data_IF_787573765345
#
_entry.id   IF_787573765345
#
_cell.length_a   1.000
_cell.length_b   1.000
_cell.length_c   1.000
_cell.angle_alpha   90.00
_cell.angle_beta   90.00
_cell.angle_gamma   90.00
#
_symmetry.space_group_name_H-M   'P 1'
#
loop_
_entity.id
_entity.type
_entity.pdbx_description
1 polymer ?
#
# COMPACT_ATOMS: atom_id res chain seq x y z
N UNK A 1 -20.86 34.68 22.38
CA UNK A 1 -20.66 34.39 23.28
C UNK A 1 -19.05 33.75 23.09
N UNK A 2 -18.45 33.89 23.81
CA UNK A 2 -16.89 33.85 23.93
C UNK A 2 -16.31 32.56 23.65
N UNK A 3 -15.28 32.16 22.94
CA UNK A 3 -14.00 31.23 23.02
C UNK A 3 -12.95 31.21 21.71
N UNK A 4 -11.78 32.38 22.22
CA UNK A 4 -10.74 32.35 21.80
C UNK A 4 -9.97 31.41 20.66
N UNK A 5 -9.28 32.22 19.49
CA UNK A 5 -8.01 31.58 18.91
C UNK A 5 -6.86 31.91 19.19
N UNK A 6 -6.50 30.92 19.52
CA UNK A 6 -4.88 31.40 19.62
C UNK A 6 -4.06 32.40 18.93
N UNK A 7 -3.34 33.78 19.05
CA UNK A 7 -2.27 34.45 18.53
C UNK A 7 -0.71 33.32 18.22
N UNK A 8 -0.65 32.96 17.13
CA UNK A 8 0.68 32.86 16.70
C UNK A 8 1.22 34.39 17.00
N UNK A 9 2.09 34.45 18.24
CA UNK A 9 3.11 35.59 17.88
C UNK A 9 4.08 35.97 17.00
N UNK A 10 3.73 36.92 15.47
CA UNK A 10 4.60 37.17 14.66
C UNK A 10 5.71 38.53 15.28
N UNK A 11 6.34 37.87 16.56
CA UNK A 11 7.11 39.50 16.50
C UNK A 11 7.64 40.26 15.75
N UNK A 12 7.12 41.20 15.44
CA UNK A 12 7.50 42.60 14.91
C UNK A 12 7.97 43.29 15.81
N UNK A 13 9.21 43.24 16.09
CA UNK A 13 10.10 44.31 16.59
C UNK A 13 9.89 45.67 16.13
N UNK A 14 9.07 46.65 16.33
CA UNK A 14 8.98 47.44 16.16
C UNK A 14 10.00 48.84 17.28
N UNK A 15 11.32 48.94 16.76
CA UNK A 15 12.68 49.81 17.55
C UNK A 15 12.51 51.22 17.38
N UNK A 16 11.70 51.92 17.99
CA UNK A 16 11.15 54.04 18.35
C UNK A 16 12.62 54.25 18.81
N UNK A 17 13.35 54.55 18.21
CA UNK A 17 15.00 55.04 18.86
C UNK A 17 14.85 56.54 18.91
N UNK A 18 14.16 56.63 20.50
CA UNK A 18 14.62 58.42 21.66
C UNK A 18 15.92 58.21 21.06
N UNK A 19 16.44 59.36 20.70
CA UNK A 19 17.73 59.40 20.84
C UNK A 19 18.34 60.39 22.05
N UNK A 20 18.77 59.54 22.78
CA UNK A 20 19.59 60.49 24.10
C UNK A 20 21.20 60.98 23.47
N UNK A 21 21.73 62.06 23.13
CA UNK A 21 22.46 62.79 22.91
C UNK A 21 23.98 62.66 24.56
N UNK A 22 25.03 61.44 24.10
CA UNK A 22 25.92 61.51 25.27
C UNK A 22 26.95 61.68 24.23
N UNK A 23 28.01 61.71 24.83
CA UNK A 23 29.27 61.74 23.86
C UNK A 23 30.14 60.86 24.15
N UNK A 24 30.27 59.74 23.29
CA UNK A 24 30.49 58.54 23.31
C UNK A 24 31.65 57.80 21.85
N UNK A 25 32.52 59.05 22.19
CA UNK A 25 33.98 58.83 21.13
C UNK A 25 34.90 57.99 22.37
N UNK A 26 35.29 57.09 21.39
CA UNK A 26 36.37 56.07 22.04
C UNK A 26 35.82 54.33 22.68
N UNK A 27 34.50 54.24 22.65
CA UNK A 27 34.13 52.98 23.21
C UNK A 27 32.69 52.64 22.03
N UNK A 28 32.17 52.69 21.04
CA UNK A 28 31.95 52.97 20.00
C UNK A 28 32.41 51.76 18.97
N UNK A 29 33.81 51.97 18.75
CA UNK A 29 34.82 51.48 17.54
C UNK A 29 34.54 49.99 17.37
N UNK A 30 35.16 49.62 18.78
CA UNK A 30 35.04 47.85 19.19
C UNK A 30 34.05 46.99 18.76
N UNK A 31 32.56 47.75 19.22
CA UNK A 31 31.50 47.28 19.19
C UNK A 31 31.36 46.85 17.49
N UNK A 32 31.66 48.56 16.46
CA UNK A 32 31.01 48.62 15.33
C UNK A 32 31.64 47.55 15.13
N UNK A 33 33.26 46.90 15.16
CA UNK A 33 33.96 46.01 14.32
C UNK A 33 33.93 44.90 14.87
N UNK A 34 33.26 44.43 15.87
CA UNK A 34 33.05 42.95 16.27
C UNK A 34 31.88 43.00 15.13
N UNK A 35 31.02 44.08 15.05
CA UNK A 35 29.29 43.48 14.76
C UNK A 35 29.85 43.45 12.72
N UNK A 36 30.73 44.07 12.48
CA UNK A 36 31.26 44.22 10.89
C UNK A 36 32.03 42.70 10.76
N UNK A 37 32.72 42.14 11.57
CA UNK A 37 33.71 40.94 11.44
C UNK A 37 32.15 40.00 11.35
N UNK A 38 31.15 39.88 12.55
CA UNK A 38 30.10 38.88 12.46
C UNK A 38 29.69 38.96 11.32
N UNK A 39 29.13 40.18 10.59
CA UNK A 39 28.67 40.07 9.42
C UNK A 39 28.96 39.93 8.65
N UNK A 40 30.41 39.74 7.78
CA UNK A 40 31.31 39.76 7.12
C UNK A 40 31.84 37.95 7.10
N UNK A 41 31.67 37.33 8.25
CA UNK A 41 32.13 35.91 8.76
C UNK A 41 30.32 35.01 8.20
N UNK A 42 29.26 35.67 8.63
CA UNK A 42 27.87 35.21 7.85
C UNK A 42 28.02 35.32 6.37
N UNK A 43 28.56 36.04 6.08
CA UNK A 43 28.26 36.35 4.45
C UNK A 43 29.08 35.55 3.98
N UNK A 44 30.25 35.28 4.74
CA UNK A 44 31.29 34.38 4.08
C UNK A 44 30.64 32.75 4.58
N UNK A 45 30.07 32.31 5.53
CA UNK A 45 29.44 31.34 5.54
C UNK A 45 27.99 31.37 4.95
N UNK A 46 27.49 31.90 4.55
CA UNK A 46 26.37 32.54 3.18
C UNK A 46 27.00 31.42 1.96
N UNK A 47 28.00 32.61 2.02
CA UNK A 47 28.63 32.26 -0.04
C UNK A 47 29.60 30.71 0.18
N UNK A 48 29.93 29.82 1.58
CA UNK A 48 30.44 28.64 1.27
C UNK A 48 29.39 28.02 0.99
N UNK A 49 28.35 27.79 1.41
CA UNK A 49 26.76 26.72 2.29
C UNK A 49 26.01 26.77 0.57
N UNK A 50 26.24 27.95 -0.35
CA UNK A 50 25.93 28.38 -1.66
C UNK A 50 26.67 27.51 -2.39
N UNK A 51 28.00 28.09 -2.51
CA UNK A 51 28.62 27.19 -3.35
C UNK A 51 28.38 25.82 -3.19
N UNK A 52 28.97 25.10 -2.01
CA UNK A 52 28.82 23.39 -1.63
C UNK A 52 27.63 23.26 -1.81
N UNK A 53 26.02 23.79 -2.26
CA UNK A 53 25.08 23.20 -2.66
C UNK A 53 24.90 23.47 -3.81
N UNK A 54 25.73 24.29 -4.82
CA UNK A 54 25.89 24.22 -5.91
C UNK A 54 26.54 23.18 -6.56
N UNK A 55 27.85 22.90 -5.97
CA UNK A 55 28.49 21.50 -6.10
C UNK A 55 27.98 19.96 -5.48
N UNK A 56 27.24 20.45 -4.84
CA UNK A 56 26.37 18.92 -4.59
C UNK A 56 25.01 19.22 -5.91
N UNK A 57 24.82 18.34 -6.36
CA UNK A 57 23.86 17.79 -7.36
C UNK A 57 22.55 18.11 -6.52
N UNK A 58 22.26 19.13 -6.23
CA UNK A 58 20.50 19.05 -5.45
C UNK A 58 19.74 18.89 -5.93
N UNK A 59 19.74 18.59 -7.20
CA UNK A 59 18.56 17.48 -8.53
C UNK A 59 18.39 16.76 -7.89
N UNK A 60 18.92 15.91 -7.02
CA UNK A 60 18.70 14.57 -6.40
C UNK A 60 18.42 14.17 -5.08
N UNK A 61 17.87 13.48 -4.32
CA UNK A 61 17.81 13.13 -2.92
C UNK A 61 17.91 11.86 -2.65
N UNK A 62 18.09 11.18 -1.62
CA UNK A 62 18.09 9.66 -1.24
C UNK A 62 17.68 9.31 0.11
N UNK A 63 17.11 8.58 0.46
CA UNK A 63 16.18 8.20 1.84
C UNK A 63 16.51 7.03 1.60
N UNK A 64 16.91 6.01 3.03
CA UNK A 64 16.54 4.82 3.16
C UNK A 64 16.11 4.64 4.45
N UNK A 65 15.17 3.98 4.80
CA UNK A 65 14.34 3.89 6.36
C UNK A 65 13.93 2.50 5.76
N UNK A 66 13.47 2.05 7.06
CA UNK A 66 12.64 0.41 7.29
C UNK A 66 12.27 -0.09 8.27
N UNK A 67 11.56 -0.87 8.55
CA UNK A 67 11.42 -1.59 9.61
C UNK A 67 11.99 -3.29 10.24
N UNK A 68 11.68 -3.57 11.52
CA UNK A 68 12.04 -5.05 11.98
C UNK A 68 11.04 -5.77 12.76
N UNK A 69 11.04 -6.61 13.10
CA UNK A 69 10.17 -7.26 14.05
C UNK A 69 10.83 -8.62 14.48
N UNK A 70 10.63 -9.10 15.48
CA UNK A 70 10.80 -10.23 16.31
C UNK A 70 9.34 -10.87 16.41
N UNK A 71 8.78 -12.32 16.38
CA UNK A 71 7.59 -11.87 16.65
C UNK A 71 7.64 -13.36 17.48
N UNK A 72 6.69 -13.60 18.33
CA UNK A 72 6.66 -14.75 19.37
C UNK A 72 4.75 -14.44 19.03
N UNK A 73 4.08 -16.26 18.71
CA UNK A 73 2.51 -16.51 18.52
C UNK A 73 2.29 -17.80 19.69
N UNK A 74 1.49 -17.62 20.29
CA UNK A 74 0.86 -18.65 21.33
C UNK A 74 -0.45 -19.42 20.76
N UNK A 75 -0.37 -19.59 19.25
CA UNK A 75 -1.96 -20.24 18.90
C UNK A 75 -2.57 -21.21 19.64
N UNK A 76 -3.92 -21.49 19.27
CA UNK A 76 -4.43 -22.62 20.04
C UNK A 76 -4.37 -23.89 19.51
N UNK A 77 -3.95 -23.94 17.90
CA UNK A 77 -3.43 -25.17 17.51
C UNK A 77 -1.92 -24.97 17.29
N UNK A 78 -1.00 -25.59 17.81
CA UNK A 78 0.73 -25.50 17.58
C UNK A 78 1.26 -25.65 18.81
N UNK A 79 2.33 -25.08 18.59
CA UNK A 79 3.12 -24.67 19.89
C UNK A 79 3.42 -23.31 19.67
N UNK A 80 3.97 -22.89 21.16
CA UNK A 80 4.09 -21.07 20.96
C UNK A 80 5.47 -21.37 20.64
N UNK A 81 6.41 -20.22 20.07
CA UNK A 81 7.67 -19.98 19.59
C UNK A 81 7.61 -18.58 18.86
N UNK A 82 9.47 -18.58 18.89
CA UNK A 82 9.74 -16.88 18.21
C UNK A 82 9.08 -17.44 16.65
N UNK A 83 8.25 -17.31 15.80
CA UNK A 83 8.02 -17.70 14.69
C UNK A 83 8.25 -17.28 13.57
N UNK A 84 8.90 -15.50 13.81
CA UNK A 84 9.21 -14.85 12.35
C UNK A 84 10.57 -14.10 13.15
N UNK A 85 10.97 -13.46 12.22
CA UNK A 85 12.42 -12.55 12.38
C UNK A 85 12.40 -11.95 10.95
N UNK A 86 11.99 -10.27 11.08
CA UNK A 86 11.81 -10.07 9.33
C UNK A 86 12.47 -8.49 9.62
N UNK A 87 13.16 -8.07 8.59
CA UNK A 87 13.97 -7.09 8.32
C UNK A 87 13.35 -6.23 7.20
N UNK A 88 12.49 -5.43 7.06
CA UNK A 88 12.09 -4.81 5.51
C UNK A 88 12.85 -3.19 4.55
N UNK A 89 14.12 -3.21 4.45
CA UNK A 89 14.53 -2.25 3.90
C UNK A 89 13.57 -1.02 2.76
N UNK A 90 13.45 -0.14 3.48
CA UNK A 90 12.62 0.76 2.63
C UNK A 90 14.22 2.17 1.80
N UNK A 91 13.67 1.90 0.30
CA UNK A 91 14.46 3.01 -0.33
C UNK A 91 13.79 4.10 -1.15
N UNK A 92 13.95 5.08 -1.07
CA UNK A 92 13.11 6.19 -1.58
C UNK A 92 14.48 7.17 -2.30
N UNK A 93 14.60 7.39 -3.85
CA UNK A 93 15.13 8.34 -4.70
C UNK A 93 14.10 8.94 -5.81
N UNK A 94 14.62 10.54 -5.14
CA UNK A 94 13.81 11.83 -5.85
C UNK A 94 14.56 11.90 -6.57
N UNK A 95 14.92 12.59 -7.85
CA UNK A 95 15.03 13.70 -8.92
C UNK A 95 14.46 14.86 -9.39
N UNK A 96 14.83 15.98 -8.22
CA UNK A 96 13.59 17.08 -8.51
C UNK A 96 12.77 16.68 -7.52
N UNK A 97 11.58 17.71 -8.00
CA UNK A 97 10.46 17.35 -7.86
C UNK A 97 9.27 16.88 -8.54
N UNK A 98 9.87 16.26 -9.21
CA UNK A 98 8.97 15.79 -10.53
C UNK A 98 9.22 14.19 -10.67
N UNK A 99 10.07 13.31 -10.41
CA UNK A 99 10.24 11.84 -10.42
C UNK A 99 11.23 11.74 -8.73
N UNK A 100 10.60 10.19 -8.51
CA UNK A 100 10.39 9.47 -7.14
C UNK A 100 10.54 7.75 -7.88
N UNK A 101 11.70 6.65 -7.23
CA UNK A 101 11.84 5.53 -7.43
C UNK A 101 11.70 5.26 -5.86
N UNK A 102 10.72 4.23 -5.63
CA UNK A 102 10.19 3.61 -4.33
C UNK A 102 10.63 2.31 -4.37
N UNK A 103 10.88 1.69 -3.17
CA UNK A 103 11.03 -0.07 -3.33
C UNK A 103 11.32 -0.49 -1.79
N UNK A 104 10.55 -1.63 -1.40
CA UNK A 104 10.53 -2.37 -0.46
C UNK A 104 11.25 -3.71 -0.52
N UNK A 105 12.12 -4.29 0.05
CA UNK A 105 12.38 -5.65 0.58
C UNK A 105 11.57 -6.01 1.47
N UNK A 106 11.59 -7.24 1.38
CA UNK A 106 11.23 -7.96 2.75
C UNK A 106 12.03 -9.30 3.17
N UNK A 107 13.21 -9.26 4.05
CA UNK A 107 13.82 -10.76 4.89
C UNK A 107 13.23 -10.84 5.83
N UNK A 108 13.17 -12.33 5.24
CA UNK A 108 12.32 -13.05 6.71
C UNK A 108 12.97 -14.91 6.89
N UNK A 109 13.21 -15.35 8.42
CA UNK A 109 13.82 -16.68 8.58
C UNK A 109 12.47 -17.63 7.48
N UNK A 110 12.84 -18.73 6.94
CA UNK A 110 11.93 -19.53 6.73
C UNK A 110 11.75 -20.91 7.88
N UNK A 111 10.94 -21.51 7.78
CA UNK A 111 10.40 -22.72 8.72
C UNK A 111 11.59 -24.00 9.18
N UNK A 112 12.65 -23.76 8.36
CA UNK A 112 13.76 -25.05 8.03
C UNK A 112 14.84 -23.28 8.42
N UNK A 113 14.95 -22.53 8.91
CA UNK A 113 16.11 -21.89 9.42
C UNK A 113 17.12 -21.03 8.46
N UNK A 114 16.31 -21.26 7.31
CA UNK A 114 16.85 -20.43 6.01
C UNK A 114 16.39 -19.13 5.91
N UNK A 115 16.19 -18.22 5.17
CA UNK A 115 16.31 -17.23 4.34
C UNK A 115 15.52 -16.85 3.38
N UNK A 116 14.23 -16.12 3.61
CA UNK A 116 13.65 -15.59 2.06
C UNK A 116 13.82 -14.28 2.06
N UNK A 117 14.06 -13.59 0.47
CA UNK A 117 13.68 -12.19 0.27
C UNK A 117 12.80 -12.03 -0.92
N UNK A 118 11.97 -11.26 -0.59
CA UNK A 118 10.70 -10.47 -1.47
C UNK A 118 10.69 -9.34 -1.62
N UNK A 119 10.54 -8.99 -2.97
CA UNK A 119 9.89 -7.60 -3.20
C UNK A 119 8.87 -7.57 -3.55
N UNK A 120 8.28 -5.98 -2.07
CA UNK A 120 7.32 -5.91 -1.64
C UNK A 120 6.40 -4.97 -2.50
N UNK A 121 7.52 -4.15 -2.80
CA UNK A 121 6.92 -2.87 -4.45
C UNK A 121 8.01 -2.59 -4.71
N UNK A 122 8.20 -2.01 -5.98
CA UNK A 122 9.18 -1.39 -6.97
C UNK A 122 8.57 -0.77 -7.67
N UNK A 123 8.80 0.88 -7.81
CA UNK A 123 8.00 1.85 -8.69
C UNK A 123 8.50 2.83 -9.06
N UNK A 124 8.27 3.47 -10.29
CA UNK A 124 9.02 4.61 -10.19
C UNK A 124 7.37 5.70 -10.87
N UNK A 125 7.29 6.69 -9.66
CA UNK A 125 6.38 8.03 -9.70
C UNK A 125 6.91 9.04 -10.88
N UNK A 126 5.91 9.41 -11.52
CA UNK A 126 6.66 10.63 -12.08
C UNK A 126 4.99 11.75 -11.29
N UNK A 127 5.42 12.81 -10.72
CA UNK A 127 4.70 14.21 -10.51
C UNK A 127 4.07 14.69 -11.73
N UNK A 128 2.76 14.77 -12.01
CA UNK A 128 2.59 15.43 -12.95
C UNK A 128 2.30 16.74 -12.97
N UNK A 129 2.13 16.82 -11.89
CA UNK A 129 0.98 17.74 -11.65
C UNK A 129 0.35 17.67 -9.47
N UNK A 130 -0.03 18.98 -8.93
CA UNK A 130 0.11 18.75 -7.28
C UNK A 130 -1.42 17.84 -7.48
N UNK A 131 -1.81 17.34 -8.62
CA UNK A 131 -3.21 16.47 -8.02
C UNK A 131 -2.94 15.16 -8.57
N UNK A 132 -1.64 14.94 -9.28
CA UNK A 132 -1.55 13.40 -10.29
C UNK A 132 -0.10 13.10 -10.29
N UNK A 133 -0.02 12.03 -10.07
CA UNK A 133 1.34 10.63 -10.04
C UNK A 133 0.87 9.75 -10.90
N UNK A 134 2.11 9.76 -12.05
CA UNK A 134 2.11 8.19 -12.75
C UNK A 134 2.83 7.46 -12.23
N UNK A 135 2.55 6.42 -11.50
CA UNK A 135 3.14 5.56 -11.15
C UNK A 135 3.51 4.27 -12.29
N UNK A 136 4.47 3.44 -12.33
CA UNK A 136 4.80 2.10 -13.20
C UNK A 136 5.29 1.28 -12.30
N UNK A 137 5.86 0.13 -12.43
CA UNK A 137 6.10 -0.95 -11.53
C UNK A 137 5.56 -1.76 -10.99
N UNK A 138 5.78 -2.44 -9.89
CA UNK A 138 5.14 -3.63 -8.73
C UNK A 138 4.33 -2.54 -7.78
N UNK A 139 3.38 -2.34 -7.90
CA UNK A 139 3.13 -1.72 -5.98
C UNK A 139 1.77 -2.49 -5.63
N UNK A 140 2.00 -1.77 -4.45
CA UNK A 140 0.71 -2.28 -3.53
C UNK A 140 -0.32 -2.45 -4.00
N UNK A 141 -1.72 -2.94 -3.98
CA UNK A 141 -2.86 -3.09 -4.25
C UNK A 141 -3.91 -1.62 -3.25
N UNK A 142 -4.26 -0.61 -4.70
CA UNK A 142 -5.14 0.63 -3.57
C UNK A 142 -6.27 -0.40 -3.46
N UNK A 143 -6.81 -1.26 -3.72
CA UNK A 143 -8.10 -1.70 -2.61
C UNK A 143 -8.27 -1.97 -1.46
N UNK A 144 -8.77 -1.18 -0.91
CA UNK A 144 -8.82 -1.18 0.59
C UNK A 144 -7.82 -0.20 1.17
N UNK A 145 -7.82 -0.21 2.70
CA UNK A 145 -6.85 0.60 3.31
C UNK A 145 -5.84 -0.26 3.54
N UNK A 146 -5.59 -1.55 4.50
CA UNK A 146 -4.44 -1.73 5.23
C UNK A 146 -3.52 -1.97 4.35
N UNK A 147 -3.47 -3.13 3.33
CA UNK A 147 -2.42 -2.70 2.53
C UNK A 147 -1.58 -1.73 1.89
N UNK A 148 -2.26 -0.75 1.51
CA UNK A 148 -1.56 0.77 1.47
C UNK A 148 -0.73 0.87 2.85
N UNK A 149 -1.35 0.97 3.74
CA UNK A 149 -1.05 1.54 4.66
C UNK A 149 -0.78 1.34 6.34
N UNK A 150 -1.41 0.13 6.45
CA UNK A 150 -1.07 -0.40 7.81
C UNK A 150 -0.66 -2.19 7.44
N UNK A 151 -0.10 -2.39 6.17
CA UNK A 151 0.66 -3.77 6.07
C UNK A 151 2.19 -3.86 7.14
N UNK A 152 2.86 -2.78 7.36
CA UNK A 152 4.17 -2.62 8.09
C UNK A 152 3.65 -3.23 9.80
N UNK A 153 4.85 -3.81 9.87
CA UNK A 153 4.43 -4.73 11.40
C UNK A 153 4.63 -3.60 12.79
N UNK A 154 5.34 -2.41 12.33
CA UNK A 154 5.30 -1.64 13.35
C UNK A 154 4.39 -1.05 13.58
N UNK A 155 3.31 -1.04 12.30
CA UNK A 155 1.77 0.26 12.35
C UNK A 155 0.86 -1.30 12.55
N UNK A 156 1.25 -1.93 12.13
CA UNK A 156 0.15 -3.09 12.49
C UNK A 156 0.53 -3.48 14.10
N UNK A 157 -0.93 -3.19 15.11
CA UNK A 157 -0.82 -3.70 16.48
C UNK A 157 -1.29 -4.75 16.63
N UNK A 158 -1.56 -5.76 15.79
CA UNK A 158 -1.88 -7.16 15.79
C UNK A 158 -0.82 -8.13 15.33
N UNK A 159 -0.90 -9.37 15.91
CA UNK A 159 0.63 -10.62 15.81
C UNK A 159 0.50 -10.69 14.70
N UNK A 160 -0.63 -10.78 13.66
CA UNK A 160 -0.79 -10.96 12.45
C UNK A 160 -1.38 -10.05 11.49
N UNK A 161 -1.42 -10.27 10.68
CA UNK A 161 -2.66 -9.42 9.55
C UNK A 161 -3.80 -10.16 9.60
N UNK A 162 -5.29 -8.71 9.57
CA UNK A 162 -6.26 -9.20 9.42
C UNK A 162 -6.75 -10.51 8.61
N UNK A 163 -7.75 -11.37 9.16
CA UNK A 163 -7.96 -12.70 8.41
C UNK A 163 -8.53 -11.70 7.21
N UNK A 164 -8.57 -12.66 6.06
CA UNK A 164 -8.73 -12.39 4.46
C UNK A 164 -7.40 -11.45 4.12
N UNK A 165 -6.40 -10.84 4.23
CA UNK A 165 -4.98 -10.06 4.21
C UNK A 165 -3.78 -11.79 4.56
N UNK A 166 -3.51 -12.33 4.40
CA UNK A 166 -2.92 -13.51 4.02
C UNK A 166 -2.68 -13.51 2.79
N UNK A 167 -1.39 -14.08 2.03
CA UNK A 167 -1.94 -15.20 0.38
C UNK A 167 -2.39 -16.03 0.55
N UNK A 168 -3.07 -15.79 -0.91
CA UNK A 168 -4.50 -16.36 -0.95
C UNK A 168 -5.53 -15.51 -0.45
N UNK A 169 -5.42 -14.71 0.10
CA UNK A 169 -6.74 -13.42 1.07
C UNK A 169 -8.01 -13.29 -0.06
N UNK A 170 -8.45 -12.42 0.85
CA UNK A 170 -9.44 -11.99 0.15
C UNK A 170 -9.28 -10.47 -0.57
N UNK A 171 -8.36 -9.80 -0.25
CA UNK A 171 -7.57 -8.80 -0.42
C UNK A 171 -6.57 -8.98 -1.19
N UNK A 172 -6.66 -8.33 -2.27
CA UNK A 172 -5.59 -8.08 -3.43
C UNK A 172 -4.02 -7.67 -2.83
N UNK A 173 -3.18 -8.20 -3.27
CA UNK A 173 -1.91 -7.71 -2.26
C UNK A 173 -0.93 -6.85 -3.02
N UNK A 174 -0.89 -6.88 -4.37
CA UNK A 174 -0.21 -6.06 -5.20
C UNK A 174 -0.39 -5.78 -7.11
N UNK A 175 0.20 -5.04 -7.41
CA UNK A 175 -0.47 -4.81 -9.30
C UNK A 175 1.01 -4.81 -10.03
N UNK A 176 1.51 -5.42 -10.78
CA UNK A 176 2.66 -4.60 -11.67
C UNK A 176 2.10 -4.10 -13.30
N UNK A 177 1.96 -2.72 -13.10
CA UNK A 177 1.43 -1.99 -14.60
C UNK A 177 1.66 -0.81 -14.10
N UNK A 178 0.77 0.02 -14.52
CA UNK A 178 0.60 1.52 -14.48
C UNK A 178 -0.50 2.29 -13.44
N UNK A 179 -0.24 2.93 -12.58
CA UNK A 179 -1.24 3.90 -11.55
C UNK A 179 -1.16 5.38 -11.62
N UNK A 180 -2.65 5.80 -11.97
CA UNK A 180 -2.72 6.90 -11.14
C UNK A 180 -3.12 7.25 -10.24
N UNK A 181 -2.17 7.72 -9.43
CA UNK A 181 -2.91 8.40 -8.04
C UNK A 181 -2.55 9.85 -7.68
N UNK A 182 -3.67 10.50 -6.88
CA UNK A 182 -3.45 11.83 -6.37
C UNK A 182 -4.81 11.92 -5.18
N UNK A 183 -4.92 13.53 -5.27
CA UNK A 183 -6.17 13.66 -4.68
C UNK A 183 -6.09 15.19 -4.69
N UNK A 184 -7.36 15.60 -4.30
CA UNK A 184 -7.84 17.48 -4.54
C UNK A 184 -8.96 17.56 -3.73
N UNK A 185 -9.00 18.90 -3.25
CA UNK A 185 -10.19 19.54 -2.39
C UNK A 185 -11.40 19.17 -3.28
N UNK A 186 -12.09 19.01 -2.60
CA UNK A 186 -13.95 18.91 -2.91
C UNK A 186 -14.31 20.22 -1.94
N UNK A 187 -14.64 21.41 -2.13
CA UNK A 187 -14.98 22.41 -1.17
C UNK A 187 -14.19 22.59 0.04
N UNK A 188 -14.89 22.38 1.48
CA UNK A 188 -14.24 22.27 2.52
C UNK A 188 -13.27 21.32 3.06
N UNK A 189 -14.12 19.78 2.02
CA UNK A 189 -13.50 18.45 1.76
C UNK A 189 -12.46 18.20 1.37
N UNK A 190 -11.97 16.84 1.44
CA UNK A 190 -10.90 16.40 0.41
C UNK A 190 -11.07 15.13 -0.05
N UNK A 191 -10.58 14.67 -1.09
CA UNK A 191 -10.45 13.21 -1.68
C UNK A 191 -9.17 13.07 -2.04
N UNK A 192 -9.05 11.59 -2.41
CA UNK A 192 -7.77 10.70 -2.81
C UNK A 192 -8.65 9.44 -4.05
N UNK A 193 -7.65 8.87 -4.76
CA UNK A 193 -8.02 8.27 -5.59
C UNK A 193 -6.74 8.05 -5.98
N UNK A 194 -7.06 6.07 -6.27
CA UNK A 194 -5.76 5.61 -6.81
C UNK A 194 -6.63 4.91 -7.88
N UNK A 195 -6.34 4.62 -9.16
CA UNK A 195 -6.51 3.88 -10.18
C UNK A 195 -5.49 2.88 -10.62
N UNK A 196 -5.32 2.28 -11.57
CA UNK A 196 -4.28 1.07 -12.32
C UNK A 196 -5.00 0.50 -13.23
N UNK A 197 -3.80 0.38 -14.07
CA UNK A 197 -4.39 -0.97 -15.05
C UNK A 197 -3.06 -2.28 -14.85
N UNK A 198 -2.96 -2.91 -14.66
CA UNK A 198 -2.23 -3.85 -14.23
C UNK A 198 -2.26 -5.57 -14.80
N UNK A 199 -1.37 -6.61 -14.83
CA UNK A 199 -1.70 -7.84 -15.31
C UNK A 199 -2.61 -8.56 -15.04
N UNK A 200 -2.51 -8.78 -12.96
CA UNK A 200 -3.62 -9.09 -12.53
C UNK A 200 -3.33 -10.94 -11.90
N UNK A 201 -4.18 -11.15 -11.22
CA UNK A 201 -3.93 -12.18 -11.02
C UNK A 201 -3.83 -14.03 -11.75
N UNK A 202 -3.43 -14.76 -10.54
CA UNK A 202 -3.47 -16.42 -11.51
C UNK A 202 -4.02 -17.02 -10.60
N UNK A 203 -4.11 -18.22 -10.94
CA UNK A 203 -4.80 -19.33 -9.85
C UNK A 203 -3.96 -20.22 -9.77
N UNK A 204 -4.05 -20.57 -8.61
CA UNK A 204 -2.93 -22.15 -8.12
C UNK A 204 -4.26 -22.78 -7.78
N UNK A 205 -3.92 -24.45 -9.08
CA UNK A 205 -4.85 -25.70 -8.47
C UNK A 205 -3.94 -26.74 -8.09
N UNK A 206 -5.07 -27.68 -7.18
CA UNK A 206 -5.27 -29.20 -6.94
C UNK A 206 -5.97 -30.02 -7.87
N UNK A 207 -4.96 -31.19 -7.54
CA UNK A 207 -5.87 -32.53 -8.99
C UNK A 207 -6.44 -32.72 -7.49
N UNK A 208 -7.83 -32.85 -7.64
CA UNK A 208 -8.44 -33.91 -6.44
C UNK A 208 -9.44 -34.62 -7.23
N UNK A 209 -9.23 -36.26 -6.82
CA UNK A 209 -9.79 -37.27 -7.53
C UNK A 209 -9.51 -38.63 -6.82
N UNK A 210 -10.27 -39.65 -6.40
CA UNK A 210 -10.12 -40.96 -7.01
C UNK A 210 -11.30 -41.89 -7.69
N UNK A 211 -10.33 -42.97 -8.52
CA UNK A 211 -10.37 -43.92 -9.07
C UNK A 211 -10.48 -43.38 -10.57
N UNK A 212 -9.70 -42.13 -11.07
CA UNK A 212 -10.01 -41.82 -12.63
C UNK A 212 -10.63 -40.66 -13.01
N UNK A 213 -11.69 -40.37 -12.33
CA UNK A 213 -12.16 -39.10 -12.55
C UNK A 213 -11.34 -37.91 -11.88
N UNK A 214 -10.65 -36.85 -12.17
CA UNK A 214 -9.98 -35.71 -11.79
C UNK A 214 -10.32 -34.58 -12.04
N UNK A 215 -10.71 -34.19 -11.37
CA UNK A 215 -11.20 -32.35 -11.37
C UNK A 215 -10.28 -31.79 -10.47
N UNK A 216 -10.18 -30.42 -11.19
CA UNK A 216 -9.31 -29.32 -10.69
C UNK A 216 -9.67 -28.38 -9.69
N UNK A 217 -9.13 -28.35 -8.59
CA UNK A 217 -9.68 -27.65 -7.25
C UNK A 217 -8.84 -26.44 -7.54
N UNK A 218 -9.78 -24.99 -7.41
CA UNK A 218 -8.84 -23.85 -7.17
C UNK A 218 -8.80 -24.05 -5.68
N UNK A 219 -7.44 -23.84 -5.41
CA UNK A 219 -6.91 -23.85 -4.03
C UNK A 219 -6.67 -22.27 -3.25
N UNK A 220 -5.57 -21.74 -4.68
CA UNK A 220 -5.82 -20.09 -4.45
C UNK A 220 -5.76 -18.92 -5.44
N UNK A 221 -6.13 -18.11 -5.45
CA UNK A 221 -5.98 -16.54 -6.26
C UNK A 221 -4.55 -16.02 -5.72
N UNK A 222 -3.42 -15.96 -6.57
CA UNK A 222 -2.59 -15.37 -6.61
C UNK A 222 -2.72 -13.98 -6.83
N UNK A 223 -2.23 -12.84 -5.92
CA UNK A 223 -2.69 -11.55 -6.07
C UNK A 223 -1.46 -10.81 -5.85
N UNK A 224 -0.48 -11.29 -6.19
CA UNK A 224 0.85 -10.52 -6.57
C UNK A 224 1.16 -10.23 -7.88
N UNK A 225 1.82 -9.21 -7.60
CA UNK A 225 1.54 -8.40 -9.11
C UNK A 225 3.03 -9.22 -9.35
N UNK A 226 2.96 -9.37 -10.78
CA UNK A 226 3.60 -10.60 -11.75
C UNK A 226 3.97 -9.57 -12.82
N UNK A 227 5.34 -10.19 -13.41
CA UNK A 227 5.48 -9.33 -14.96
C UNK A 227 4.86 -10.25 -16.13
N UNK A 228 4.82 -11.56 -16.10
CA UNK A 228 3.68 -12.25 -16.91
C UNK A 228 2.59 -11.98 -16.76
N UNK A 229 1.85 -11.87 -18.39
CA UNK A 229 0.26 -12.13 -18.51
C UNK A 229 -0.37 -13.20 -19.67
N UNK A 230 -0.42 -14.51 -18.65
CA UNK A 230 -0.41 -15.24 -19.02
C UNK A 230 -2.14 -15.58 -20.02
N UNK A 231 -2.64 -14.96 -19.20
CA UNK A 231 -4.49 -14.83 -20.05
C UNK A 231 -4.31 -13.84 -21.38
N UNK A 232 -3.12 -12.88 -21.14
CA UNK A 232 -3.24 -11.60 -22.21
C UNK A 232 -4.21 -10.71 -21.96
N UNK A 233 -5.08 -10.61 -20.23
CA UNK A 233 -5.79 -9.71 -20.40
C UNK A 233 -5.49 -8.64 -18.82
N UNK A 234 -6.09 -7.68 -19.34
CA UNK A 234 -5.65 -6.91 -18.01
C UNK A 234 -6.60 -6.78 -17.27
N UNK A 235 -6.21 -6.07 -15.74
CA UNK A 235 -6.36 -5.99 -14.53
C UNK A 235 -6.70 -4.68 -14.53
N UNK A 236 -8.25 -4.54 -14.14
CA UNK A 236 -8.58 -2.45 -13.42
C UNK A 236 -8.90 -2.50 -12.74
N UNK A 237 -8.65 -1.70 -11.92
CA UNK A 237 -9.18 -1.32 -10.29
C UNK A 237 -8.56 0.20 -9.76
N UNK A 238 -9.15 0.29 -8.54
CA UNK A 238 -9.33 1.62 -7.98
C UNK A 238 -9.53 1.66 -6.69
N UNK A 239 -9.24 3.22 -6.09
CA UNK A 239 -10.09 3.34 -4.67
C UNK A 239 -10.29 4.32 -4.49
N UNK A 240 -11.50 5.07 -4.38
CA UNK A 240 -11.98 6.80 -4.04
C UNK A 240 -12.10 7.13 -2.91
N UNK A 241 -11.18 7.37 -2.36
CA UNK A 241 -10.86 8.28 -0.56
C UNK A 241 -11.68 9.33 -0.45
N UNK A 242 -12.75 9.72 0.64
CA UNK A 242 -13.47 10.54 0.94
C UNK A 242 -13.30 11.51 2.10
N UNK A 243 -12.72 12.62 2.41
CA UNK A 243 -12.03 12.70 3.93
C UNK A 243 -12.95 13.85 4.07
N UNK A 244 -14.00 14.07 4.50
CA UNK A 244 -15.57 14.96 5.26
C UNK A 244 -14.82 16.19 6.02
N UNK A 245 -13.65 15.45 7.02
CA UNK A 245 -13.51 16.37 8.28
C UNK A 245 -12.17 16.23 8.10
N UNK A 246 -11.01 16.44 9.34
CA UNK A 246 -10.04 16.08 9.58
C UNK A 246 -10.36 15.14 10.30
N UNK A 247 -9.55 13.90 10.05
CA UNK A 247 -9.92 12.61 10.93
C UNK A 247 -10.82 11.45 10.78
N UNK A 248 -11.12 12.05 9.75
CA UNK A 248 -12.74 10.64 8.76
C UNK A 248 -12.07 10.66 7.48
N UNK A 249 -11.80 9.45 7.18
CA UNK A 249 -12.11 8.74 5.69
C UNK A 249 -12.70 8.23 5.50
N UNK A 250 -13.39 7.80 4.48
CA UNK A 250 -14.33 6.91 4.06
C UNK A 250 -13.79 6.46 2.34
N UNK A 251 -13.53 5.41 1.92
CA UNK A 251 -13.19 4.19 0.65
C UNK A 251 -14.00 3.62 0.22
N UNK A 252 -14.08 3.48 -0.87
CA UNK A 252 -14.77 2.42 -1.94
C UNK A 252 -13.84 2.39 -2.88
N UNK A 253 -13.60 0.80 -3.00
CA UNK A 253 -12.50 0.42 -4.47
C UNK A 253 -13.67 -0.93 -4.54
N UNK A 254 -12.95 -0.77 -5.77
CA UNK A 254 -13.33 -1.93 -6.98
C UNK A 254 -11.80 -2.82 -8.11
N UNK A 255 -12.28 -4.06 -8.28
CA UNK A 255 -11.41 -4.46 -9.35
C UNK A 255 -11.84 -5.25 -10.00
N UNK A 256 -11.45 -5.55 -11.29
CA UNK A 256 -12.41 -6.25 -12.42
C UNK A 256 -10.91 -7.13 -13.01
N UNK A 257 -10.78 -8.20 -13.03
CA UNK A 257 -9.50 -9.38 -13.97
C UNK A 257 -9.92 -10.50 -14.59
N UNK A 258 -9.31 -10.81 -15.88
CA UNK A 258 -9.61 -12.66 -15.72
C UNK A 258 -8.16 -12.94 -15.10
N UNK A 259 -8.66 -14.55 -14.21
CA UNK A 259 -7.38 -15.38 -14.10
C UNK A 259 -7.19 -16.49 -14.84
N UNK A 260 -6.24 -17.05 -14.95
CA UNK A 260 -6.03 -18.51 -15.56
C UNK A 260 -4.99 -19.36 -14.81
N UNK A 261 -5.36 -20.59 -14.46
CA UNK A 261 -4.41 -21.45 -13.98
C UNK A 261 -3.02 -21.22 -14.07
N UNK A 262 -2.19 -21.57 -13.50
CA UNK A 262 -0.73 -21.21 -14.24
C UNK A 262 0.15 -22.55 -13.38
N UNK A 263 -0.54 -22.21 -12.23
CA UNK A 263 0.19 -23.80 -11.21
C UNK A 263 -0.51 -24.34 -11.18
N UNK A 264 -0.40 -26.32 -11.18
CA UNK A 264 -1.58 -27.17 -10.82
C UNK A 264 -0.85 -28.22 -10.31
N UNK A 265 -0.84 -28.52 -8.71
CA UNK A 265 0.11 -29.84 -8.11
C UNK A 265 -0.62 -30.94 -8.10
N UNK A 266 -0.39 -31.84 -8.78
CA UNK A 266 -0.77 -33.39 -8.87
C UNK A 266 0.05 -34.00 -7.87
N UNK A 267 -0.26 -34.69 -7.04
CA UNK A 267 0.24 -35.21 -5.72
C UNK A 267 0.91 -36.57 -5.70
N UNK A 268 2.29 -36.11 -6.44
CA UNK A 268 3.29 -37.06 -6.95
C UNK A 268 3.61 -37.58 -8.18
N UNK A 269 4.91 -38.37 -7.87
CA UNK A 269 5.88 -38.25 -9.71
C UNK A 269 4.59 -38.94 -10.55
N UNK A 270 3.75 -39.17 -10.56
CA UNK A 270 2.59 -39.86 -10.83
C UNK A 270 1.42 -39.63 -10.88
N UNK A 271 1.35 -38.56 -10.92
CA UNK A 271 -0.17 -37.30 -11.45
C UNK A 271 -0.39 -37.56 -12.68
N UNK A 272 -1.47 -37.16 -13.25
CA UNK A 272 -1.51 -37.28 -14.77
C UNK A 272 -0.80 -35.43 -14.68
N UNK A 273 -0.22 -35.70 -15.90
CA UNK A 273 0.59 -34.14 -16.52
C UNK A 273 -1.33 -33.42 -16.84
N UNK A 274 -1.55 -32.46 -16.39
CA UNK A 274 -2.37 -31.46 -16.76
C UNK A 274 -2.05 -30.68 -18.00
N UNK A 275 -3.13 -30.27 -18.96
CA UNK A 275 -3.50 -29.66 -19.80
C UNK A 275 -3.56 -28.38 -18.92
N UNK A 276 -2.57 -27.77 -18.65
CA UNK A 276 -2.82 -26.18 -17.58
C UNK A 276 -3.71 -25.64 -19.23
N UNK A 277 -3.61 -25.26 -20.00
CA UNK A 277 -3.97 -24.42 -20.84
C UNK A 277 -5.90 -24.87 -21.32
N UNK A 278 -6.11 -26.16 -20.80
CA UNK A 278 -7.49 -26.40 -21.06
C UNK A 278 -8.61 -26.27 -20.03
N UNK A 279 -7.81 -25.36 -19.06
CA UNK A 279 -8.64 -25.18 -17.55
C UNK A 279 -9.75 -24.01 -17.86
N UNK A 280 -9.31 -23.02 -18.68
CA UNK A 280 -10.17 -22.09 -19.12
C UNK A 280 -9.75 -20.65 -18.39
N UNK A 281 -10.69 -19.57 -18.51
CA UNK A 281 -10.45 -18.38 -17.67
C UNK A 281 -11.47 -18.15 -16.75
N UNK A 282 -10.96 -17.19 -15.54
CA UNK A 282 -11.83 -17.40 -14.31
C UNK A 282 -12.09 -15.77 -14.35
N UNK A 283 -13.03 -14.58 -14.50
CA UNK A 283 -13.68 -13.91 -13.94
C UNK A 283 -12.91 -13.56 -12.29
N UNK A 284 -12.63 -12.63 -12.08
CA UNK A 284 -11.86 -12.04 -11.02
C UNK A 284 -12.53 -10.50 -10.85
N UNK A 285 -13.86 -10.57 -9.61
CA UNK A 285 -13.66 -9.13 -9.54
C UNK A 285 -13.67 -8.63 -7.59
N UNK A 286 -13.35 -8.07 -7.76
CA UNK A 286 -13.26 -6.99 -5.83
C UNK A 286 -14.04 -6.01 -5.79
N UNK A 287 -14.97 -6.06 -4.77
CA UNK A 287 -15.50 -5.09 -4.10
C UNK A 287 -14.91 -4.52 -2.62
N UNK A 288 -15.26 -3.21 -2.55
CA UNK A 288 -14.32 -2.76 -1.21
C UNK A 288 -15.00 -1.78 -0.65
N UNK A 289 -15.71 -1.36 1.03
CA UNK A 289 -15.22 -0.10 1.77
C UNK A 289 -14.65 -0.20 2.90
N UNK A 290 -13.88 1.23 2.71
CA UNK A 290 -13.37 0.99 4.19
C UNK A 290 -13.43 2.74 5.28
N UNK A 291 -13.21 2.62 6.17
CA UNK A 291 -13.09 3.70 7.02
C UNK A 291 -12.33 3.95 7.85
N UNK A 292 -11.48 5.46 7.91
CA UNK A 292 -10.57 5.38 9.11
C UNK A 292 -11.40 6.43 10.18
N UNK A 293 -11.55 6.73 11.50
CA UNK A 293 -11.73 7.62 12.19
C UNK A 293 -10.94 7.52 13.60
N UNK A 294 -10.07 9.05 13.20
CA UNK A 294 -9.33 9.19 14.48
C UNK A 294 -10.11 10.34 15.70
N UNK A 295 -9.74 10.13 17.23
CA UNK A 295 -10.68 10.43 17.64
C UNK A 295 -9.60 10.91 18.69
N UNK A 296 -8.80 12.13 19.06
CA UNK A 296 -7.43 12.50 19.95
C UNK A 296 -6.72 11.43 20.36
N UNK A 297 -6.52 10.22 20.86
CA UNK A 297 -5.42 9.33 21.12
C UNK A 297 -6.38 7.48 20.49
N UNK A 298 -7.49 7.98 20.74
CA UNK A 298 -8.34 6.32 19.88
C UNK A 298 -8.68 6.45 18.15
N UNK A 299 -8.13 5.38 17.33
CA UNK A 299 -8.24 5.60 16.26
C UNK A 299 -9.00 4.09 15.70
N UNK A 300 -10.62 3.90 15.09
CA UNK A 300 -11.39 3.07 14.56
C UNK A 300 -10.72 3.50 13.41
N UNK A 301 -11.00 2.20 12.53
CA UNK A 301 -10.59 1.04 11.23
C UNK A 301 -11.38 0.45 11.27
N UNK A 302 -12.21 0.41 9.93
CA UNK A 302 -13.03 -1.30 9.61
C UNK A 302 -12.63 -0.80 7.86
N UNK A 303 -12.32 -2.24 7.66
CA UNK A 303 -12.45 -2.69 6.08
C UNK A 303 -12.95 -3.96 6.17
N UNK A 304 -13.76 -3.76 4.50
CA UNK A 304 -15.05 -4.91 4.16
C UNK A 304 -14.09 -4.89 2.79
N UNK A 305 -14.03 -6.01 2.63
CA UNK A 305 -13.69 -7.52 0.67
C UNK A 305 -14.44 -7.99 0.44
N UNK A 306 -15.01 -7.71 -0.96
CA UNK A 306 -15.65 -8.97 -1.32
C UNK A 306 -14.87 -9.02 -2.11
N UNK A 307 -14.06 -10.49 -2.64
CA UNK A 307 -13.44 -11.36 -3.75
C UNK A 307 -14.32 -11.82 -4.45
N UNK A 308 -14.88 -12.12 -5.79
CA UNK A 308 -15.99 -13.52 -6.49
C UNK A 308 -14.59 -14.19 -7.63
N UNK A 309 -14.72 -15.03 -7.47
CA UNK A 309 -14.21 -15.59 -8.70
C UNK A 309 -15.45 -16.69 -9.42
N UNK A 310 -15.11 -16.76 -10.44
CA UNK A 310 -16.37 -17.75 -11.31
C UNK A 310 -16.11 -18.01 -13.13
N UNK A 311 -15.97 -19.49 -12.73
CA UNK A 311 -15.67 -20.06 -14.11
C UNK A 311 -16.42 -19.28 -15.28
N UNK A 312 -15.28 -19.07 -16.56
CA UNK A 312 -15.88 -18.08 -17.74
C UNK A 312 -16.32 -19.98 -18.73
N UNK A 313 -18.02 -19.45 -18.54
CA UNK A 313 -18.43 -21.08 -19.40
C UNK A 313 -18.16 -20.17 -20.93
N UNK A 314 -17.85 -20.62 -21.95
CA UNK A 314 -18.03 -20.60 -23.12
C UNK A 314 -19.21 -20.17 -23.66
N UNK A 315 -20.18 -19.33 -24.42
CA UNK A 315 -21.11 -19.27 -24.63
C UNK A 315 -21.47 -20.62 -26.10
N UNK A 316 -21.57 -21.42 -25.62
CA UNK A 316 -21.88 -22.05 -26.78
C UNK A 316 -23.57 -21.90 -27.28
N UNK A 317 -23.74 -21.46 -28.41
CA UNK A 317 -25.47 -21.23 -28.94
C UNK A 317 -26.00 -22.05 -28.55
N UNK A 318 -26.65 -22.43 -27.41
CA UNK A 318 -27.55 -22.97 -27.15
C UNK A 318 -28.36 -22.26 -26.16
N UNK A 319 -29.48 -21.59 -26.64
CA UNK A 319 -30.64 -20.84 -25.51
C UNK A 319 -30.87 -22.44 -25.10
N UNK A 320 -31.32 -22.75 -23.79
CA UNK A 320 -31.55 -23.54 -23.12
C UNK A 320 -31.60 -22.74 -21.02
N UNK A 321 -33.30 -22.38 -21.24
CA UNK A 321 -33.89 -22.39 -19.66
C UNK A 321 -33.84 -23.23 -19.24
N UNK A 322 -32.56 -23.16 -18.22
CA UNK A 322 -32.91 -23.91 -16.79
C UNK A 322 -32.79 -22.96 -15.62
N UNK A 323 -34.01 -22.92 -15.41
CA UNK A 323 -34.26 -22.41 -13.51
C UNK A 323 -33.91 -23.71 -12.77
N UNK A 324 -32.37 -23.95 -11.88
CA UNK A 324 -32.37 -24.54 -10.89
C UNK A 324 -32.67 -23.36 -9.73
N UNK A 325 -33.54 -23.95 -9.45
CA UNK A 325 -34.18 -23.24 -8.10
C UNK A 325 -33.66 -24.13 -6.99
N UNK A 326 -32.62 -23.45 -6.26
CA UNK A 326 -31.88 -23.38 -4.86
C UNK A 326 -32.63 -23.63 -3.71
N UNK A 327 -33.79 -24.38 -3.55
CA UNK A 327 -34.41 -24.01 -2.39
C UNK A 327 -33.71 -25.23 -1.21
N UNK A 328 -32.93 -24.34 -0.14
CA UNK A 328 -32.91 -24.67 1.14
C UNK A 328 -34.03 -25.46 1.49
N UNK A 329 -34.13 -26.45 2.11
CA UNK A 329 -34.88 -27.07 3.28
C UNK A 329 -33.99 -26.99 4.73
N UNK A 330 -34.69 -26.72 5.87
CA UNK A 330 -34.54 -26.21 7.21
C UNK A 330 -35.10 -28.33 7.75
N UNK A 331 -33.63 -28.62 7.75
CA UNK A 331 -33.48 -29.60 9.19
C UNK A 331 -34.42 -29.56 10.11
N UNK A 332 -35.34 -29.61 10.50
CA UNK A 332 -35.87 -29.40 11.75
C UNK A 332 -36.04 -30.87 12.82
N UNK A 333 -34.92 -31.05 14.06
CA UNK A 333 -35.04 -31.47 14.26
C UNK A 333 -36.80 -32.41 15.38
N UNK A 334 -36.68 -34.26 15.18
CA UNK A 334 -37.42 -34.32 16.10
C UNK A 334 -37.24 -36.18 16.49
N UNK A 335 -37.47 -35.82 17.43
CA UNK A 335 -37.28 -37.03 18.68
C UNK A 335 -38.32 -37.98 18.70
N UNK A 336 -38.31 -39.33 18.88
CA UNK A 336 -39.09 -40.32 19.20
C UNK A 336 -38.43 -41.69 18.42
N UNK A 337 -38.23 -42.83 19.40
CA UNK A 337 -39.30 -43.28 20.36
C UNK A 337 -37.15 -43.94 20.88
#
# INVERSE_FOLDING_TARGET
>A
MNMKKSKLKCCLLALSVTAAIVPAAVYADNQTDNLRQQVDDLQNQVDRLENTAAERNTDSSFHMAGYGSVEYADPDSGNAAFNKVLVAPIIHYNYQDWLMFETEFELSNTADGGTELALEYASINLFLNDYVALGAGNFLSPIGQFRQNLHPSWINKAVSAPAGFGHGGAAPLSETGLQLRGGFPLGEMRANYAIYVGNGPTLAAAVEGQGGDYELAIEEVETEGRPSDPDGKKSFGGRLGLLPFPGLELGISAAKSKATVTEAFAGGHDGPELDIESTGEFDYDVIGADFRYGWNNLELRGEYLKPRLAKVVPESNFTAMIFQQIMQAPRSLTMLR
#
